data_IF_520686716107
#
_entry.id   IF_520686716107
#
_cell.length_a   1.000
_cell.length_b   1.000
_cell.length_c   1.000
_cell.angle_alpha   90.00
_cell.angle_beta   90.00
_cell.angle_gamma   90.00
#
_symmetry.space_group_name_H-M   'P 1'
#
loop_
_entity.id
_entity.type
_entity.pdbx_description
1 polymer ?
#
# COMPACT_ATOMS: atom_id res chain seq x y z
N UNK A 1 -14.86 1.32 -1.34
CA UNK A 1 -14.65 -0.02 -0.55
C UNK A 1 -14.01 -0.04 0.51
N UNK A 2 -13.90 -0.16 1.91
CA UNK A 2 -13.17 0.25 3.01
C UNK A 2 -13.76 -1.58 3.94
N UNK A 3 -12.05 -2.62 3.40
CA UNK A 3 -12.04 -3.32 4.26
C UNK A 3 -12.00 -4.09 5.83
N UNK A 4 -13.31 -3.19 6.25
CA UNK A 4 -13.47 -3.55 7.87
C UNK A 4 -12.76 -4.80 8.55
N UNK A 5 -12.90 -5.86 7.75
CA UNK A 5 -11.95 -7.03 8.80
C UNK A 5 -10.88 -7.34 8.67
N UNK A 6 -10.14 -6.33 7.54
CA UNK A 6 -8.56 -6.37 7.57
C UNK A 6 -8.09 -5.34 8.48
N UNK A 7 -8.64 -4.22 8.51
CA UNK A 7 -8.26 -2.62 8.71
C UNK A 7 -8.76 -2.95 10.36
N UNK A 8 -9.47 -3.55 10.78
CA UNK A 8 -9.69 -3.65 12.51
C UNK A 8 -9.12 -4.65 13.27
N UNK A 9 -8.53 -5.57 12.10
CA UNK A 9 -7.29 -7.00 12.92
C UNK A 9 -5.98 -6.35 12.89
N UNK A 10 -5.51 -5.47 11.67
CA UNK A 10 -4.37 -5.40 11.37
C UNK A 10 -3.86 -3.68 11.55
N UNK A 11 -4.71 -2.78 11.47
CA UNK A 11 -4.43 -1.50 11.62
C UNK A 11 -5.03 -0.95 13.01
N UNK A 12 -6.17 -1.84 13.85
CA UNK A 12 -6.91 -1.13 15.59
C UNK A 12 -7.79 -0.17 14.72
N UNK A 13 -8.05 -0.15 13.59
CA UNK A 13 -9.45 1.01 12.86
C UNK A 13 -10.75 0.43 13.53
N UNK A 14 -11.39 1.09 14.50
CA UNK A 14 -12.63 1.10 15.14
C UNK A 14 -13.39 2.54 14.19
N UNK A 15 -13.32 3.35 13.40
CA UNK A 15 -14.00 4.51 12.83
C UNK A 15 -13.23 4.77 11.94
N UNK A 16 -14.22 5.14 10.78
CA UNK A 16 -13.64 5.66 9.58
C UNK A 16 -14.75 7.01 8.93
N UNK A 17 -14.28 7.86 8.26
CA UNK A 17 -14.77 8.63 7.92
C UNK A 17 -14.69 8.79 6.71
N UNK A 18 -16.28 8.50 5.70
CA UNK A 18 -16.04 8.93 4.23
C UNK A 18 -16.01 10.69 3.97
N UNK A 19 -14.59 10.62 2.80
CA UNK A 19 -15.03 12.29 2.49
C UNK A 19 -14.97 12.35 1.47
N UNK A 20 -15.90 12.86 0.53
CA UNK A 20 -16.42 12.86 -1.04
C UNK A 20 -15.78 14.30 -1.50
N UNK A 21 -15.71 14.53 -2.45
CA UNK A 21 -15.42 15.77 -3.29
C UNK A 21 -15.99 16.36 -4.09
N UNK A 22 -17.34 16.85 -4.23
CA UNK A 22 -18.18 17.61 -5.26
C UNK A 22 -18.59 18.86 -5.34
N UNK A 23 -19.23 18.74 -6.19
CA UNK A 23 -19.87 20.26 -6.73
C UNK A 23 -21.88 19.52 -6.86
N UNK A 24 -23.08 20.43 -6.20
CA UNK A 24 -24.17 20.12 -6.39
C UNK A 24 -24.64 19.66 -4.65
N UNK A 25 -25.46 18.69 -5.06
CA UNK A 25 -26.36 18.38 -3.57
C UNK A 25 -26.49 16.83 -3.78
N UNK A 26 -25.87 16.15 -2.79
CA UNK A 26 -25.86 14.40 -3.10
C UNK A 26 -26.58 13.83 -1.07
N UNK A 27 -27.34 12.92 -1.63
CA UNK A 27 -27.32 12.19 -0.17
C UNK A 27 -26.18 10.92 -0.22
N UNK A 28 -25.41 10.76 0.30
CA UNK A 28 -24.53 9.26 1.22
C UNK A 28 -24.82 9.00 1.96
N UNK A 29 -24.98 7.68 1.77
CA UNK A 29 -25.49 6.29 3.15
C UNK A 29 -24.12 5.46 3.07
N UNK A 30 -23.92 5.05 4.28
CA UNK A 30 -22.98 4.41 4.54
C UNK A 30 -23.71 3.35 4.76
N UNK A 31 -22.95 2.20 4.39
CA UNK A 31 -23.36 0.70 4.77
C UNK A 31 -21.97 -0.42 5.38
N UNK A 32 -22.42 -1.49 5.91
CA UNK A 32 -22.13 -2.07 6.77
C UNK A 32 -22.26 -3.41 6.03
N UNK A 33 -21.62 -3.69 5.43
CA UNK A 33 -21.76 -5.64 4.85
C UNK A 33 -21.07 -6.89 5.30
N UNK A 34 -21.63 -8.03 5.84
CA UNK A 34 -21.22 -8.60 6.82
C UNK A 34 -20.78 -9.99 5.78
N UNK A 35 -20.07 -10.62 6.33
CA UNK A 35 -19.71 -12.06 5.56
C UNK A 35 -20.63 -12.65 4.91
N UNK A 36 -22.41 -12.85 5.31
CA UNK A 36 -23.45 -13.19 4.80
C UNK A 36 -23.91 -12.86 3.58
N UNK A 37 -23.72 -11.25 3.56
CA UNK A 37 -24.46 -10.44 2.52
C UNK A 37 -25.59 -9.79 3.30
N UNK A 38 -25.49 -9.25 4.09
CA UNK A 38 -26.13 -9.03 4.86
C UNK A 38 -26.09 -7.59 4.95
N UNK A 39 -26.97 -5.97 4.38
CA UNK A 39 -26.72 -4.82 4.68
C UNK A 39 -26.88 -4.44 5.91
N UNK A 40 -26.37 -3.54 6.59
CA UNK A 40 -26.81 -2.76 7.99
C UNK A 40 -26.94 -1.17 7.33
N UNK A 41 -27.55 -0.79 7.60
CA UNK A 41 -27.31 1.02 7.16
C UNK A 41 -26.39 1.67 8.26
N UNK A 42 -25.21 2.52 8.40
CA UNK A 42 -24.80 3.10 8.77
C UNK A 42 -25.36 4.61 8.98
N UNK A 43 -24.95 5.75 9.33
CA UNK A 43 -25.20 6.81 9.36
C UNK A 43 -25.41 7.45 7.41
N UNK A 44 -26.92 8.12 7.47
CA UNK A 44 -26.64 8.94 6.60
C UNK A 44 -26.97 9.95 6.29
N UNK A 45 -26.39 10.99 5.51
CA UNK A 45 -26.58 12.62 5.50
C UNK A 45 -26.52 12.92 4.06
N UNK A 46 -27.41 13.94 3.92
CA UNK A 46 -27.75 14.62 2.80
C UNK A 46 -26.48 15.92 3.39
N UNK A 47 -26.33 16.09 1.97
CA UNK A 47 -24.93 17.30 2.11
C UNK A 47 -24.77 18.58 1.06
N UNK A 48 -24.89 19.57 1.12
CA UNK A 48 -24.13 20.54 0.12
C UNK A 48 -23.20 20.64 0.08
N UNK A 49 -21.69 20.99 0.18
CA UNK A 49 -20.46 21.06 -0.47
C UNK A 49 -19.92 19.95 0.42
N UNK A 50 -18.70 19.30 -0.07
CA UNK A 50 -17.85 18.39 0.44
C UNK A 50 -18.20 17.54 1.82
N UNK A 51 -19.36 16.35 1.31
CA UNK A 51 -19.56 15.84 2.64
C UNK A 51 -18.75 14.81 3.29
N UNK A 52 -18.46 14.92 4.78
CA UNK A 52 -17.87 13.92 5.63
C UNK A 52 -19.24 13.15 6.16
N UNK A 53 -18.74 11.88 6.16
CA UNK A 53 -19.80 10.95 6.66
C UNK A 53 -18.94 10.18 8.37
N UNK A 54 -18.88 10.14 9.37
CA UNK A 54 -18.20 9.52 10.71
C UNK A 54 -18.83 8.09 11.06
N UNK A 55 -18.39 6.90 10.64
CA UNK A 55 -18.82 5.83 11.27
C UNK A 55 -18.29 5.58 12.30
N UNK A 56 -18.85 5.00 13.57
CA UNK A 56 -18.34 4.23 14.43
C UNK A 56 -18.46 2.55 13.83
N UNK A 57 -17.60 1.95 14.01
CA UNK A 57 -17.86 0.63 13.62
C UNK A 57 -17.09 -0.09 14.91
N UNK A 58 -16.86 0.16 16.06
CA UNK A 58 -16.58 -0.40 16.83
C UNK A 58 -17.18 -1.83 17.80
N UNK A 59 -18.84 -1.59 17.38
CA UNK A 59 -19.73 -2.45 18.21
C UNK A 59 -19.87 -3.55 16.58
N UNK A 60 -19.46 -3.34 15.74
CA UNK A 60 -19.38 -4.59 14.48
C UNK A 60 -18.50 -5.69 14.63
N UNK A 61 -19.31 -6.43 13.85
CA UNK A 61 -18.39 -7.63 13.94
C UNK A 61 -16.69 -7.25 13.42
N UNK A 62 -15.49 -8.13 13.63
CA UNK A 62 -14.79 -7.71 13.15
C UNK A 62 -14.57 -8.61 11.62
N UNK A 63 -15.52 -8.37 10.67
CA UNK A 63 -15.42 -9.14 9.70
C UNK A 63 -15.98 -8.42 8.23
N UNK A 64 -16.47 -8.91 7.06
CA UNK A 64 -16.78 -7.56 6.14
C UNK A 64 -16.23 -6.43 5.59
N UNK A 65 -17.06 -5.30 5.08
CA UNK A 65 -16.37 -4.15 4.66
C UNK A 65 -17.64 -3.44 4.55
N UNK A 66 -17.23 -2.04 5.02
CA UNK A 66 -17.56 -1.04 4.53
C UNK A 66 -17.96 -0.03 3.07
N UNK A 67 -19.12 -0.07 2.81
CA UNK A 67 -19.32 0.74 1.35
C UNK A 67 -20.46 2.09 1.41
N UNK A 68 -20.32 2.50 0.31
CA UNK A 68 -21.25 3.79 0.61
C UNK A 68 -21.74 3.56 -0.89
N UNK A 69 -23.73 4.17 -1.02
CA UNK A 69 -24.22 4.32 -1.80
C UNK A 69 -24.47 6.29 -1.69
N UNK A 70 -24.57 6.63 -2.85
CA UNK A 70 -24.35 8.47 -3.56
C UNK A 70 -25.87 8.11 -4.45
N UNK A 71 -26.90 8.95 -4.07
CA UNK A 71 -27.94 9.94 -4.95
C UNK A 71 -27.27 11.09 -5.17
N UNK A 72 -27.29 11.80 -6.58
CA UNK A 72 -27.76 12.96 -6.70
C UNK A 72 -29.14 13.69 -6.17
N UNK A 73 -29.17 14.64 -5.51
CA UNK A 73 -30.62 15.46 -5.17
C UNK A 73 -30.81 16.23 -6.36
N UNK A 74 -29.73 16.79 -6.59
CA UNK A 74 -29.49 18.39 -7.89
C UNK A 74 -28.67 17.84 -9.29
N UNK A 75 -28.51 18.47 -10.29
CA UNK A 75 -27.25 18.14 -11.22
C UNK A 75 -26.32 18.83 -9.93
N UNK A 76 -25.30 17.50 -10.28
CA UNK A 76 -24.06 17.05 -9.45
C UNK A 76 -22.79 17.00 -9.82
N UNK A 77 -21.83 17.50 -9.42
CA UNK A 77 -20.64 16.12 -9.94
C UNK A 77 -19.79 15.63 -9.01
N UNK A 78 -19.27 14.71 -8.80
CA UNK A 78 -18.40 13.74 -7.98
C UNK A 78 -17.09 14.10 -8.57
N UNK A 79 -15.95 14.20 -8.07
CA UNK A 79 -14.86 14.53 -8.44
C UNK A 79 -13.91 13.45 -7.94
N UNK A 80 -14.53 12.91 -6.56
CA UNK A 80 -13.68 11.95 -5.63
C UNK A 80 -14.09 11.69 -4.18
N UNK A 81 -13.43 10.88 -3.72
CA UNK A 81 -13.74 10.85 -2.36
C UNK A 81 -12.65 9.70 -1.88
N UNK A 82 -12.33 9.73 -0.59
CA UNK A 82 -11.58 8.82 0.00
C UNK A 82 -12.28 8.33 1.54
N UNK A 83 -11.56 7.18 2.47
CA UNK A 83 -11.86 7.11 3.46
C UNK A 83 -10.45 7.34 4.44
N UNK A 84 -10.88 8.38 5.34
CA UNK A 84 -10.01 8.95 6.46
C UNK A 84 -10.35 7.69 7.48
N UNK A 85 -9.09 7.06 8.29
CA UNK A 85 -9.11 6.46 9.65
C UNK A 85 -8.08 7.02 10.49
N UNK A 86 -7.66 7.33 12.11
CA UNK A 86 -6.83 6.69 12.89
C UNK A 86 -6.93 5.47 12.78
N UNK A 87 -5.03 5.25 12.35
CA UNK A 87 -4.38 3.68 12.57
C UNK A 87 -3.93 3.99 13.67
N UNK A 88 -3.57 2.84 14.42
CA UNK A 88 -1.89 2.76 15.03
C UNK A 88 -0.82 1.92 13.83
N UNK A 89 0.14 3.17 13.79
CA UNK A 89 0.74 2.66 12.88
C UNK A 89 2.20 2.12 13.27
N UNK A 90 2.47 1.04 13.46
CA UNK A 90 3.60 0.39 13.79
C UNK A 90 5.05 1.14 12.63
N UNK A 91 6.02 1.40 12.70
CA UNK A 91 6.81 2.02 12.29
C UNK A 91 7.43 0.47 11.42
N UNK A 92 7.20 0.91 9.95
CA UNK A 92 7.47 0.05 8.70
C UNK A 92 9.06 0.06 8.49
N UNK A 93 9.63 -0.93 8.76
CA UNK A 93 11.33 -0.78 7.85
C UNK A 93 11.29 -1.94 6.14
N UNK A 94 11.13 -1.44 5.28
CA UNK A 94 10.62 -2.39 4.23
C UNK A 94 12.23 -2.68 3.77
N UNK A 95 12.61 -4.07 3.34
CA UNK A 95 13.31 -4.30 2.56
C UNK A 95 12.85 -4.86 1.26
N UNK A 96 13.56 -4.40 0.40
CA UNK A 96 12.98 -4.94 -1.43
C UNK A 96 13.90 -5.39 -1.88
N UNK A 97 13.69 -6.87 -2.24
CA UNK A 97 14.12 -8.00 -2.89
C UNK A 97 14.34 -8.22 -4.70
N UNK A 98 15.05 -7.75 -5.41
CA UNK A 98 15.12 -7.96 -6.61
C UNK A 98 15.97 -8.95 -6.69
N UNK A 99 15.74 -10.08 -7.81
CA UNK A 99 16.74 -10.65 -8.30
C UNK A 99 16.25 -11.01 -9.50
N UNK A 100 17.79 -10.52 -10.51
CA UNK A 100 18.07 -10.05 -11.79
C UNK A 100 18.77 -11.18 -12.35
N UNK A 101 18.69 -11.00 -13.64
CA UNK A 101 19.87 -12.43 -14.57
C UNK A 101 19.84 -11.25 -16.17
N UNK A 102 21.19 -10.84 -16.18
CA UNK A 102 21.29 -10.01 -17.46
C UNK A 102 20.50 -8.64 -18.06
N UNK A 103 19.58 -7.88 -16.81
CA UNK A 103 18.98 -6.71 -17.00
C UNK A 103 19.21 -5.67 -16.57
N UNK A 104 20.56 -5.27 -16.71
CA UNK A 104 21.13 -4.19 -16.20
C UNK A 104 20.08 -2.74 -16.17
N UNK A 105 19.78 -2.58 -17.42
CA UNK A 105 19.23 -1.52 -17.71
C UNK A 105 17.93 -1.71 -16.90
N UNK A 106 16.72 -2.48 -16.22
CA UNK A 106 15.83 -2.54 -15.96
C UNK A 106 15.89 -2.28 -14.46
N UNK A 107 17.05 -2.91 -13.86
CA UNK A 107 17.15 -3.06 -12.32
C UNK A 107 17.65 -1.33 -12.29
N UNK A 108 18.48 -0.85 -12.84
CA UNK A 108 19.34 0.59 -13.18
C UNK A 108 18.11 1.53 -12.80
N UNK A 109 16.99 1.57 -13.81
CA UNK A 109 15.49 2.49 -13.79
C UNK A 109 14.92 2.03 -12.59
N UNK A 110 14.63 0.89 -12.07
CA UNK A 110 13.90 0.17 -10.59
C UNK A 110 14.49 1.30 -9.57
N UNK A 111 16.17 0.91 -9.46
CA UNK A 111 16.54 1.41 -8.46
C UNK A 111 16.54 3.40 -8.67
N UNK A 112 16.52 3.59 -9.49
CA UNK A 112 16.60 5.53 -10.24
C UNK A 112 14.95 5.59 -9.30
N UNK A 113 13.46 5.31 -9.43
CA UNK A 113 13.15 5.42 -9.49
C UNK A 113 12.13 5.33 -7.75
N UNK A 114 12.99 4.17 -7.14
CA UNK A 114 12.82 4.01 -5.88
C UNK A 114 14.07 4.92 -4.95
N UNK A 115 15.35 5.31 -5.50
CA UNK A 115 15.79 6.50 -5.11
C UNK A 115 15.57 8.06 -5.27
N UNK A 116 14.58 8.22 -6.20
CA UNK A 116 14.25 9.17 -6.56
C UNK A 116 12.81 9.54 -5.66
N UNK A 117 12.17 8.45 -5.89
CA UNK A 117 10.77 8.50 -4.57
C UNK A 117 10.90 8.53 -3.42
N UNK A 118 11.42 7.80 -2.72
CA UNK A 118 11.99 7.54 -1.56
C UNK A 118 11.92 8.81 -0.31
N UNK A 119 12.18 10.10 -1.24
CA UNK A 119 12.03 11.24 0.19
C UNK A 119 12.79 11.14 1.01
N UNK A 120 13.31 11.90 1.86
CA UNK A 120 13.82 12.13 3.12
C UNK A 120 12.87 11.08 4.21
N UNK A 121 12.00 10.92 3.95
CA UNK A 121 11.14 10.17 5.07
C UNK A 121 11.37 8.68 5.09
N UNK A 122 11.74 8.17 3.74
CA UNK A 122 11.82 6.53 3.38
C UNK A 122 13.62 6.23 3.18
N UNK A 123 14.03 7.28 3.26
CA UNK A 123 15.33 6.37 3.38
C UNK A 123 16.52 5.98 4.72
N UNK A 124 16.16 5.98 5.98
CA UNK A 124 16.07 5.29 6.39
C UNK A 124 15.26 4.08 6.61
N UNK A 125 14.43 3.86 6.32
CA UNK A 125 13.38 2.97 6.42
C UNK A 125 13.30 2.35 5.17
N UNK A 126 13.75 2.16 4.02
CA UNK A 126 13.87 1.32 2.70
C UNK A 126 15.08 1.16 2.60
N UNK A 127 15.20 -0.33 2.50
CA UNK A 127 16.86 -0.81 1.24
C UNK A 127 16.33 -2.02 0.41
N UNK A 128 16.89 -1.38 -0.49
CA UNK A 128 16.48 -2.60 -2.00
C UNK A 128 18.40 -3.73 -1.61
N UNK A 129 17.91 -4.81 -1.56
CA UNK A 129 18.57 -6.20 -2.03
C UNK A 129 18.59 -6.69 -3.50
N UNK A 130 19.61 -5.99 -4.22
CA UNK A 130 19.57 -6.84 -5.48
C UNK A 130 20.57 -8.10 -5.66
N UNK A 131 20.00 -8.88 -5.69
CA UNK A 131 20.77 -10.97 -6.09
C UNK A 131 20.39 -10.40 -7.30
N UNK A 132 21.85 -10.19 -7.72
CA UNK A 132 22.11 -10.57 -9.47
C UNK A 132 22.80 -12.39 -9.73
N UNK A 133 21.84 -12.54 -10.44
CA UNK A 133 22.29 -14.07 -10.77
C UNK A 133 23.33 -14.33 -11.91
N UNK A 134 23.79 -13.32 -12.45
CA UNK A 134 24.34 -13.11 -13.50
C UNK A 134 25.71 -12.62 -13.15
N UNK A 135 25.73 -11.99 -12.11
CA UNK A 135 27.39 -11.27 -11.61
C UNK A 135 28.12 -10.29 -12.52
N UNK A 136 27.07 -9.74 -13.69
CA UNK A 136 27.57 -8.21 -14.57
C UNK A 136 26.77 -7.07 -14.41
N UNK A 137 26.00 -7.62 -12.89
CA UNK A 137 25.98 -5.61 -12.73
C UNK A 137 26.90 -4.68 -12.36
N UNK A 138 27.29 -3.87 -12.68
CA UNK A 138 28.02 -2.80 -12.80
C UNK A 138 27.21 -1.02 -12.24
N UNK A 139 27.02 -1.41 -11.07
CA UNK A 139 26.22 0.35 -11.00
C UNK A 139 27.44 0.67 -9.42
N UNK A 140 27.07 2.49 -9.48
CA UNK A 140 27.94 2.88 -8.29
C UNK A 140 27.12 2.18 -7.02
N UNK A 141 27.72 2.55 -5.92
CA UNK A 141 27.71 2.36 -4.84
C UNK A 141 26.60 3.01 -4.47
N UNK A 142 25.53 2.74 -3.58
CA UNK A 142 23.91 3.16 -3.23
C UNK A 142 23.91 3.86 -2.14
N UNK A 143 23.10 4.20 -1.40
CA UNK A 143 23.15 4.57 0.03
C UNK A 143 21.49 2.97 0.48
N UNK A 144 20.71 3.44 -0.88
CA UNK A 144 19.74 2.78 -0.99
C UNK A 144 19.58 1.38 -1.18
N UNK A 145 20.93 0.72 -1.61
CA UNK A 145 20.39 -0.78 -2.19
C UNK A 145 22.18 -1.24 -1.71
N UNK A 146 21.81 -2.88 -2.13
CA UNK A 146 23.18 -3.60 -2.07
C UNK A 146 23.58 -4.33 -3.19
N UNK A 147 24.23 -4.66 -3.96
CA UNK A 147 24.24 -5.77 -4.79
C UNK A 147 24.75 -7.00 -4.50
N UNK A 148 24.20 -7.84 -4.37
CA UNK A 148 24.74 -9.36 -3.97
C UNK A 148 24.84 -9.85 -5.24
N UNK A 149 26.39 -10.31 -5.72
CA UNK A 149 26.65 -11.20 -7.04
C UNK A 149 26.38 -12.86 -6.31
N UNK A 150 25.69 -13.23 -7.36
CA UNK A 150 25.07 -14.60 -6.87
C UNK A 150 25.15 -15.74 -8.47
N UNK A 151 25.13 -17.29 -7.91
CA UNK A 151 25.31 -18.17 -8.63
C UNK A 151 23.82 -18.11 -9.44
N UNK A 152 23.57 -18.52 -10.80
CA UNK A 152 22.54 -18.41 -11.19
C UNK A 152 21.76 -20.04 -10.07
N UNK A 153 20.58 -19.31 -9.80
CA UNK A 153 19.70 -20.55 -9.26
C UNK A 153 18.28 -20.01 -9.49
N UNK A 154 18.14 -19.74 -10.74
CA UNK A 154 16.49 -18.94 -10.67
C UNK A 154 16.50 -18.19 -9.98
N UNK A 155 15.07 -17.85 -10.32
CA UNK A 155 13.94 -16.75 -9.74
C UNK A 155 13.82 -17.31 -8.14
N UNK A 156 13.21 -18.16 -7.97
CA UNK A 156 13.16 -19.36 -6.85
C UNK A 156 14.39 -19.12 -5.84
N UNK A 157 15.46 -19.43 -6.49
CA UNK A 157 16.86 -19.20 -5.81
C UNK A 157 17.48 -17.56 -5.30
N UNK A 158 17.52 -17.17 -6.29
CA UNK A 158 17.15 -15.59 -5.97
C UNK A 158 16.89 -15.08 -4.91
N UNK A 159 16.03 -15.21 -5.19
CA UNK A 159 14.46 -14.57 -3.78
C UNK A 159 14.90 -15.04 -2.77
N UNK A 160 15.05 -16.38 -2.80
CA UNK A 160 15.23 -16.60 -1.58
C UNK A 160 16.76 -16.29 -0.92
N UNK A 161 17.59 -16.13 -1.28
CA UNK A 161 18.97 -15.43 -1.10
C UNK A 161 18.55 -14.32 -0.42
N UNK A 162 18.07 -13.58 -1.07
CA UNK A 162 17.81 -11.85 -0.59
C UNK A 162 16.64 -11.85 0.57
N UNK A 163 15.79 -12.87 0.43
CA UNK A 163 14.80 -13.00 1.83
C UNK A 163 15.88 -13.41 3.02
N UNK A 164 16.78 -14.26 2.65
CA UNK A 164 17.83 -14.32 3.76
C UNK A 164 19.11 -13.26 4.57
N UNK A 165 19.03 -12.81 3.41
CA UNK A 165 19.81 -11.03 3.62
C UNK A 165 19.17 -10.21 3.83
N UNK A 166 17.92 -10.16 3.99
CA UNK A 166 16.83 -9.27 4.74
C UNK A 166 16.40 -9.97 6.30
N UNK A 167 16.49 -11.24 6.34
CA UNK A 167 15.96 -12.02 7.20
C UNK A 167 17.79 -11.51 8.83
N UNK A 168 18.77 -11.93 7.78
CA UNK A 168 19.97 -12.07 8.74
C UNK A 168 20.08 -10.17 9.48
N UNK A 169 19.34 -8.96 8.79
CA UNK A 169 19.74 -8.00 8.99
C UNK A 169 19.28 -7.49 10.03
N UNK A 170 17.86 -8.58 11.14
CA UNK A 170 17.04 -8.68 11.44
C UNK A 170 16.09 -6.89 12.13
N UNK A 171 15.93 -5.99 11.03
CA UNK A 171 15.83 -4.63 11.23
C UNK A 171 14.65 -4.41 10.59
N UNK A 172 14.54 -5.43 9.75
CA UNK A 172 13.29 -5.01 8.55
C UNK A 172 12.15 -5.78 9.03
N UNK A 173 10.92 -4.85 9.28
CA UNK A 173 9.37 -5.51 9.85
C UNK A 173 8.80 -6.09 8.57
N UNK A 174 8.79 -5.83 7.22
CA UNK A 174 8.49 -5.98 6.05
C UNK A 174 9.26 -6.28 5.33
N UNK A 175 8.97 -7.76 4.27
CA UNK A 175 9.62 -7.68 3.22
C UNK A 175 8.53 -7.39 1.47
N UNK A 176 9.35 -7.09 0.30
CA UNK A 176 8.69 -6.94 -0.65
C UNK A 176 9.81 -7.46 -1.17
N UNK A 177 9.03 -8.53 -2.24
CA UNK A 177 9.78 -9.06 -3.48
C UNK A 177 9.26 -8.76 -4.77
N UNK A 178 9.80 -8.04 -5.86
CA UNK A 178 9.66 -7.62 -6.86
C UNK A 178 10.95 -7.65 -7.91
N UNK A 179 9.95 -8.11 -9.29
CA UNK A 179 10.84 -8.60 -10.38
C UNK A 179 11.38 -7.27 -10.68
N UNK A 180 12.72 -7.76 -11.58
CA UNK A 180 13.22 -6.48 -12.51
C UNK A 180 12.43 -5.62 -13.39
N UNK A 181 11.73 -6.32 -14.00
CA UNK A 181 11.34 -5.54 -15.30
C UNK A 181 9.91 -5.00 -15.17
N UNK A 182 9.19 -4.97 -13.87
CA UNK A 182 7.85 -4.65 -13.37
C UNK A 182 8.12 -2.30 -13.51
N UNK A 183 7.20 -1.95 -14.06
CA UNK A 183 6.97 -0.56 -13.83
C UNK A 183 6.19 -0.35 -12.92
N UNK A 184 6.51 0.81 -11.83
CA UNK A 184 5.69 1.09 -11.17
C UNK A 184 5.92 2.69 -10.43
N UNK A 185 4.90 3.17 -9.61
CA UNK A 185 5.02 4.89 -9.12
C UNK A 185 5.44 4.36 -7.60
N UNK A 186 6.39 5.07 -7.10
CA UNK A 186 7.02 5.39 -5.36
C UNK A 186 5.73 5.16 -4.62
N UNK A 187 4.53 5.64 -4.81
CA UNK A 187 3.17 5.98 -4.13
C UNK A 187 3.00 4.23 -4.13
N UNK A 188 3.14 3.45 -5.23
CA UNK A 188 2.83 1.51 -4.60
C UNK A 188 3.31 0.92 -3.28
N UNK A 189 4.52 2.17 -3.56
CA UNK A 189 5.28 1.52 -2.40
C UNK A 189 4.88 1.98 -0.66
N UNK A 190 4.63 3.32 -0.80
CA UNK A 190 4.04 4.11 0.07
C UNK A 190 3.12 3.31 1.37
#
# INVERSE_FOLDING_TARGET
LFSHAKYAKYCGISAVTLCLHGEGKFCAKLFYADGAGKDTLLPEREFPDQPRLDADLSALPQEGFVYFTLTALSDALLFGGEYEAEAHTNPVKLGIVICTYRRETDVAENLRRLTEGAGNAWKERLHVFVIDNASTLSLPEGELYTIFPNKNTGGSGGFTRGMMEVCARKEYTHMLLMDDDVSFSFETVE
#
